data_IF_206611354842
#
_entry.id   IF_206611354842
#
_cell.length_a   1.000
_cell.length_b   1.000
_cell.length_c   1.000
_cell.angle_alpha   90.00
_cell.angle_beta   90.00
_cell.angle_gamma   90.00
#
_symmetry.space_group_name_H-M   'P 1'
#
loop_
_entity.id
_entity.type
_entity.pdbx_description
1 polymer ?
#
# COMPACT_ATOMS: atom_id res chain seq x y z
N UNK A 1 14.54 0.11 -1.34
CA UNK A 1 13.40 0.83 -0.05
C UNK A 1 14.46 -0.10 1.36
N UNK A 2 15.83 -0.32 1.64
CA UNK A 2 15.89 -0.58 2.87
C UNK A 2 16.08 0.76 4.16
N UNK A 3 16.36 1.67 3.46
CA UNK A 3 16.73 2.90 4.28
C UNK A 3 15.33 3.17 4.76
N UNK A 4 14.84 3.64 4.67
CA UNK A 4 13.23 3.65 5.31
C UNK A 4 12.76 3.01 6.69
N UNK A 5 12.79 1.57 5.89
CA UNK A 5 12.84 0.77 6.83
C UNK A 5 13.53 0.62 8.12
N UNK A 6 14.98 0.55 8.11
CA UNK A 6 15.70 0.64 9.44
C UNK A 6 15.63 1.79 10.29
N UNK A 7 15.35 2.75 9.13
CA UNK A 7 15.31 4.45 9.98
C UNK A 7 13.90 4.38 10.80
N UNK A 8 13.05 3.66 10.64
CA UNK A 8 11.19 3.56 10.97
C UNK A 8 11.75 2.29 12.49
N UNK A 9 12.13 1.38 11.81
CA UNK A 9 12.53 -0.13 12.66
C UNK A 9 13.33 0.04 14.11
N UNK A 10 14.48 0.90 13.72
CA UNK A 10 15.54 1.17 14.52
C UNK A 10 14.79 2.28 15.60
N UNK A 11 14.04 3.15 15.61
CA UNK A 11 13.24 4.06 16.53
C UNK A 11 12.10 3.36 17.01
N UNK A 12 11.53 2.23 16.51
CA UNK A 12 10.67 1.54 17.36
C UNK A 12 10.90 0.36 18.41
N UNK A 13 12.21 -0.19 17.85
CA UNK A 13 13.01 -1.26 18.50
C UNK A 13 13.42 -1.79 20.24
N UNK A 14 12.63 -0.08 20.86
CA UNK A 14 12.73 -0.30 22.23
C UNK A 14 11.57 0.23 23.12
N UNK A 15 10.33 0.73 21.97
CA UNK A 15 8.87 0.41 22.37
C UNK A 15 8.55 -0.75 22.44
N UNK A 16 7.29 -1.34 23.59
CA UNK A 16 6.71 -2.21 23.11
C UNK A 16 4.66 -1.55 23.09
N UNK A 17 4.12 -2.42 22.38
CA UNK A 17 2.86 -1.98 21.69
C UNK A 17 1.93 -3.21 22.35
N UNK A 18 0.54 -2.76 22.62
CA UNK A 18 -0.38 -3.75 22.88
C UNK A 18 -1.94 -3.43 22.07
N UNK A 19 -1.48 -2.72 21.06
CA UNK A 19 -2.69 -2.90 20.17
C UNK A 19 -1.93 -2.37 18.58
N UNK A 20 -2.37 -2.66 17.88
CA UNK A 20 -2.12 -2.71 16.21
C UNK A 20 -2.26 -1.02 15.87
N UNK A 21 -3.40 -0.35 16.41
CA UNK A 21 -3.77 0.99 16.48
C UNK A 21 -2.15 1.75 17.19
N UNK A 22 -1.96 1.26 18.20
CA UNK A 22 -0.84 2.19 19.33
C UNK A 22 0.59 2.41 18.07
N UNK A 23 0.84 0.78 17.13
CA UNK A 23 1.98 0.60 16.26
C UNK A 23 1.84 1.87 15.33
N UNK A 24 0.36 1.63 14.21
CA UNK A 24 0.06 2.72 13.54
C UNK A 24 0.03 3.88 13.80
N UNK A 25 -0.36 4.42 14.88
CA UNK A 25 -0.33 5.70 14.97
C UNK A 25 1.56 6.13 15.43
N UNK A 26 2.32 5.21 16.22
CA UNK A 26 3.79 5.56 16.36
C UNK A 26 4.33 5.54 14.81
N UNK A 27 4.05 4.99 13.79
CA UNK A 27 4.82 4.60 12.68
C UNK A 27 4.08 6.42 11.89
N UNK A 28 3.14 6.56 11.95
CA UNK A 28 2.19 7.62 11.06
C UNK A 28 3.15 8.99 11.68
N UNK A 29 3.25 9.17 13.37
CA UNK A 29 4.18 10.41 13.42
C UNK A 29 5.91 10.43 13.08
N UNK A 30 6.39 9.22 12.64
CA UNK A 30 8.00 8.64 12.86
C UNK A 30 7.63 9.52 11.20
N UNK A 31 6.65 9.21 10.09
CA UNK A 31 6.36 9.16 8.87
C UNK A 31 6.57 10.85 8.76
N UNK A 32 5.86 11.62 9.28
CA UNK A 32 5.71 12.82 9.37
C UNK A 32 7.48 13.21 9.49
N UNK A 33 7.97 13.27 10.50
CA UNK A 33 9.20 13.69 11.22
C UNK A 33 10.24 12.69 9.61
N UNK A 34 10.32 11.53 9.29
CA UNK A 34 10.83 11.54 7.95
C UNK A 34 10.41 12.11 6.67
N UNK A 35 9.66 12.64 6.32
CA UNK A 35 8.93 13.23 5.27
C UNK A 35 9.00 14.79 5.28
N UNK A 36 8.32 15.37 6.20
CA UNK A 36 8.22 16.76 6.66
C UNK A 36 9.26 17.68 7.30
N UNK A 37 10.40 16.81 8.39
CA UNK A 37 11.22 17.33 8.95
C UNK A 37 12.57 17.19 8.85
N UNK A 38 12.88 16.27 8.16
CA UNK A 38 14.54 15.31 7.83
C UNK A 38 14.33 15.66 6.81
N UNK A 39 15.96 16.83 6.89
CA UNK A 39 17.28 17.04 5.43
C UNK A 39 17.69 16.24 5.15
N UNK A 40 17.73 15.89 3.20
CA UNK A 40 18.59 14.77 2.51
C UNK A 40 19.89 15.59 2.98
N UNK A 41 20.94 14.92 3.55
CA UNK A 41 22.37 15.29 3.48
C UNK A 41 22.73 15.88 2.13
N UNK A 42 22.61 15.21 0.80
CA UNK A 42 23.15 15.25 0.07
C UNK A 42 22.50 16.57 -1.07
N UNK A 43 20.84 16.43 -0.63
CA UNK A 43 20.07 17.28 -1.36
C UNK A 43 19.74 18.93 -0.85
N UNK A 44 19.81 18.45 0.23
CA UNK A 44 19.41 20.01 0.88
C UNK A 44 18.13 20.61 1.42
N UNK A 45 17.33 19.56 0.99
CA UNK A 45 15.82 19.42 1.03
C UNK A 45 15.31 18.87 1.82
N UNK A 46 13.68 18.55 2.35
CA UNK A 46 13.33 17.50 3.15
C UNK A 46 12.46 16.40 1.58
N UNK A 47 12.51 15.49 1.62
CA UNK A 47 11.47 14.64 1.43
C UNK A 47 9.69 15.12 0.60
N UNK A 48 9.61 16.05 1.39
CA UNK A 48 8.34 16.41 0.94
C UNK A 48 8.60 17.43 0.11
N UNK A 49 9.11 18.30 0.17
CA UNK A 49 9.87 19.24 -0.52
C UNK A 49 10.04 19.01 -1.72
N UNK A 50 10.99 18.13 -2.16
CA UNK A 50 11.11 17.12 -3.33
C UNK A 50 10.57 16.30 -3.85
N UNK A 51 9.27 16.11 -3.46
CA UNK A 51 8.53 15.48 -3.60
C UNK A 51 7.47 16.32 -4.58
N UNK A 52 7.22 17.78 -4.18
CA UNK A 52 6.44 18.65 -4.64
C UNK A 52 7.23 19.39 -5.67
N UNK A 53 8.98 19.34 -5.93
CA UNK A 53 9.47 19.88 -6.84
C UNK A 53 9.18 19.17 -8.05
N UNK A 54 9.55 17.57 -7.92
CA UNK A 54 9.67 16.91 -9.00
C UNK A 54 8.61 16.17 -9.46
N UNK A 55 7.77 15.04 -8.41
CA UNK A 55 7.10 14.53 -8.60
C UNK A 55 5.48 14.81 -8.67
N UNK A 56 5.19 15.27 -7.57
CA UNK A 56 4.20 16.42 -8.13
C UNK A 56 3.26 16.60 -9.10
N UNK A 57 4.10 17.77 -9.63
CA UNK A 57 3.77 18.03 -10.87
C UNK A 57 3.76 17.43 -12.23
N UNK A 58 4.21 15.79 -12.24
CA UNK A 58 4.71 14.86 -13.15
C UNK A 58 3.73 13.68 -12.80
N UNK A 59 2.66 13.99 -11.50
CA UNK A 59 2.00 13.05 -11.44
C UNK A 59 0.66 13.12 -12.45
N UNK A 60 -0.09 12.16 -13.04
CA UNK A 60 -1.23 11.50 -13.24
C UNK A 60 -2.31 12.16 -12.19
N UNK A 61 -3.73 12.57 -12.54
CA UNK A 61 -4.72 12.64 -11.92
C UNK A 61 -5.40 11.38 -11.47
N UNK A 62 -5.66 11.69 -9.55
CA UNK A 62 -6.66 10.38 -9.28
C UNK A 62 -7.41 10.23 -10.12
N UNK A 63 -7.48 8.59 -10.36
CA UNK A 63 -8.43 7.90 -11.20
C UNK A 63 -9.54 8.26 -9.94
N UNK A 64 -10.85 7.91 -11.05
CA UNK A 64 -12.28 8.40 -10.91
C UNK A 64 -12.92 7.19 -10.11
N UNK A 65 -12.30 6.13 -10.32
CA UNK A 65 -12.64 4.75 -9.88
C UNK A 65 -11.46 4.47 -8.68
N UNK A 66 -12.03 3.72 -7.55
CA UNK A 66 -10.96 3.41 -7.22
C UNK A 66 -10.01 2.00 -7.96
N UNK A 67 -8.81 1.76 -6.94
CA UNK A 67 -8.51 0.52 -7.37
C UNK A 67 -9.03 -0.76 -7.00
N UNK A 68 -9.49 -1.71 -8.01
CA UNK A 68 -9.97 -2.69 -7.77
C UNK A 68 -8.68 -3.91 -7.60
N UNK A 69 -8.56 -4.27 -6.27
CA UNK A 69 -7.88 -5.34 -5.85
C UNK A 69 -7.98 -6.57 -6.94
N UNK A 70 -7.62 -7.27 -7.39
CA UNK A 70 -7.69 -8.48 -7.77
C UNK A 70 -7.03 -9.76 -7.78
N UNK A 71 -7.07 -10.83 -7.29
CA UNK A 71 -6.21 -11.99 -7.14
C UNK A 71 -6.04 -12.65 -8.20
N UNK A 72 -5.04 -12.73 -8.42
CA UNK A 72 -4.60 -13.64 -10.02
C UNK A 72 -4.61 -15.44 -9.35
N UNK A 73 -5.20 -16.44 -9.65
CA UNK A 73 -4.97 -17.47 -9.38
C UNK A 73 -4.54 -18.90 -10.62
N UNK A 74 -3.47 -19.19 -10.97
CA UNK A 74 -2.88 -19.84 -11.80
C UNK A 74 -3.73 -21.50 -11.79
N UNK A 75 -5.03 -21.22 -12.71
CA UNK A 75 -5.58 -23.01 -12.69
C UNK A 75 -5.37 -23.23 -14.43
N UNK A 76 -5.00 -24.40 -14.36
CA UNK A 76 -4.99 -25.38 -15.59
C UNK A 76 -6.14 -25.32 -16.12
N UNK A 77 -7.12 -25.25 -17.17
CA UNK A 77 -8.19 -25.62 -17.89
C UNK A 77 -8.34 -27.39 -17.82
N UNK A 78 -9.29 -27.91 -17.79
CA UNK A 78 -9.34 -29.27 -17.86
C UNK A 78 -9.67 -29.68 -19.27
N UNK A 79 -10.07 -30.48 -19.80
CA UNK A 79 -10.67 -30.60 -21.66
C UNK A 79 -11.49 -30.14 -21.77
N UNK A 80 -12.48 -30.02 -20.69
CA UNK A 80 -14.25 -29.52 -20.75
C UNK A 80 -14.28 -28.14 -20.63
N UNK A 81 -12.89 -27.09 -20.68
CA UNK A 81 -12.69 -25.91 -20.73
C UNK A 81 -13.52 -25.29 -19.44
N UNK A 82 -13.90 -25.82 -18.27
CA UNK A 82 -14.48 -24.89 -16.97
C UNK A 82 -13.28 -25.06 -15.85
N UNK A 83 -13.05 -24.47 -15.54
CA UNK A 83 -12.13 -23.76 -14.56
C UNK A 83 -12.79 -23.05 -13.24
N UNK A 84 -12.90 -24.27 -12.20
CA UNK A 84 -13.43 -23.56 -10.63
C UNK A 84 -13.15 -22.66 -10.54
N UNK A 85 -13.72 -21.22 -9.76
CA UNK A 85 -13.71 -20.23 -9.14
C UNK A 85 -13.66 -19.93 -7.71
N UNK A 86 -14.62 -20.97 -7.24
CA UNK A 86 -14.29 -20.81 -5.89
C UNK A 86 -14.69 -21.46 -5.21
N UNK A 87 -14.65 -22.16 -3.76
CA UNK A 87 -15.35 -22.84 -3.16
C UNK A 87 -15.10 -21.52 -1.74
N UNK A 88 -16.58 -20.95 -1.04
CA UNK A 88 -16.24 -19.66 -0.03
C UNK A 88 -16.82 -19.98 0.82
N UNK A 89 -15.48 -19.75 2.24
CA UNK A 89 -15.72 -18.63 3.16
C UNK A 89 -14.60 -17.50 3.39
N UNK A 90 -15.36 -16.68 3.46
CA UNK A 90 -15.32 -15.89 4.62
C UNK A 90 -16.34 -14.34 4.49
N UNK A 91 -17.33 -14.58 5.04
CA UNK A 91 -18.62 -13.55 4.89
C UNK A 91 -17.68 -11.77 5.99
N UNK A 92 -17.45 -10.75 5.00
CA UNK A 92 -17.16 -9.09 5.35
C UNK A 92 -18.04 -8.58 4.74
N UNK A 93 -18.56 -7.98 5.38
CA UNK A 93 -20.39 -6.88 4.61
C UNK A 93 -19.57 -5.81 3.58
N UNK A 94 -18.73 -5.44 2.97
CA UNK A 94 -18.33 -4.56 2.20
C UNK A 94 -17.20 -5.43 1.22
N UNK A 95 -18.34 -5.86 0.53
CA UNK A 95 -17.92 -5.93 -0.95
C UNK A 95 -19.35 -6.20 -2.11
N UNK A 96 -19.05 -4.90 -2.70
CA UNK A 96 -20.35 -4.55 -3.83
C UNK A 96 -19.57 -5.73 -4.82
N UNK A 97 -20.75 -6.31 -5.59
CA UNK A 97 -19.89 -7.13 -6.75
C UNK A 97 -19.42 -6.69 -7.94
N UNK A 98 -17.77 -7.19 -8.20
CA UNK A 98 -17.00 -6.53 -8.84
C UNK A 98 -18.16 -7.42 -10.20
N UNK A 99 -18.25 -6.08 -11.13
CA UNK A 99 -18.76 -6.89 -12.55
C UNK A 99 -17.67 -8.08 -13.25
N UNK A 100 -18.07 -9.28 -13.48
CA UNK A 100 -17.24 -10.19 -14.45
C UNK A 100 -17.02 -9.78 -15.55
N UNK A 101 -15.65 -9.52 -15.69
CA UNK A 101 -15.16 -8.68 -17.22
C UNK A 101 -15.35 -10.19 -17.47
N UNK A 102 -15.67 -10.84 -18.71
CA UNK A 102 -15.14 -11.82 -19.61
C UNK A 102 -14.23 -11.39 -20.01
N UNK A 103 -12.71 -12.69 -19.49
CA UNK A 103 -11.58 -12.31 -20.37
C UNK A 103 -12.16 -12.86 -21.26
N UNK A 104 -11.58 -12.18 -22.92
CA UNK A 104 -11.65 -12.34 -24.21
C UNK A 104 -10.24 -13.04 -24.36
#
# INVERSE_FOLDING_TARGET
MRTVERWLLGRLRHRRFHSLAEVNAAIAELLVRLNDQRVLRYVGRTRRQLFKEIDAPRLKPLPAEPYALAEWRVRRSALTYHVDVEATSTRSPIATPAPASRCA
#
